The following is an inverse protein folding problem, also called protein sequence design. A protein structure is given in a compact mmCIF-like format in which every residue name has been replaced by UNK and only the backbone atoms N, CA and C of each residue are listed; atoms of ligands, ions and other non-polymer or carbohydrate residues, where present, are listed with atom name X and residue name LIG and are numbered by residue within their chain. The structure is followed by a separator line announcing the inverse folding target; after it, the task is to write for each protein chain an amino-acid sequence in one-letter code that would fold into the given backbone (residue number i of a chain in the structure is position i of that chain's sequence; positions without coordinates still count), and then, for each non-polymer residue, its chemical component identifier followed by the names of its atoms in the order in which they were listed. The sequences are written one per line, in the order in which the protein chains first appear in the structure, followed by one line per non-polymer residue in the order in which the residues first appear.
data_IF_418117031385
#
_entry.id   IF_418117031385
#
_cell.length_a   1.000
_cell.length_b   1.000
_cell.length_c   1.000
_cell.angle_alpha   90.00
_cell.angle_beta   90.00
_cell.angle_gamma   90.00
#
_symmetry.space_group_name_H-M   'P 1'
#
loop_
_entity.id
_entity.type
_entity.pdbx_description
1 polymer ?
#
# COMPACT_ATOMS: atom_id res chain seq x y z
N UNK A 1 -38.84 53.40 -16.56
CA UNK A 1 -39.72 53.85 -18.34
C UNK A 1 -40.35 52.32 -18.09
N UNK A 2 -41.17 51.63 -17.31
CA UNK A 2 -43.00 51.67 -18.20
C UNK A 2 -42.75 50.36 -18.97
N UNK A 3 -43.53 49.69 -18.77
CA UNK A 3 -45.37 49.44 -18.47
C UNK A 3 -45.26 48.22 -19.16
N UNK A 4 -45.87 47.20 -18.55
CA UNK A 4 -47.40 47.00 -17.73
C UNK A 4 -47.69 45.45 -18.60
N UNK A 5 -48.56 44.64 -17.67
CA UNK A 5 -49.61 43.87 -18.01
C UNK A 5 -50.70 44.56 -18.26
N UNK A 6 -51.85 44.10 -18.83
CA UNK A 6 -52.38 42.47 -18.24
C UNK A 6 -53.58 42.02 -19.22
N UNK A 7 -54.19 40.55 -18.83
CA UNK A 7 -54.89 40.26 -18.16
C UNK A 7 -56.16 39.66 -18.55
N UNK A 8 -56.86 38.79 -18.06
CA UNK A 8 -58.15 38.23 -17.67
C UNK A 8 -58.77 36.93 -18.52
N UNK A 9 -58.87 35.75 -17.69
CA UNK A 9 -60.22 35.88 -17.87
C UNK A 9 -61.24 34.58 -18.51
N UNK A 10 -61.60 33.34 -18.20
CA UNK A 10 -62.93 33.20 -18.39
C UNK A 10 -63.34 32.02 -18.41
N UNK A 11 -63.43 31.10 -17.34
CA UNK A 11 -65.32 30.90 -16.88
C UNK A 11 -66.11 29.85 -17.75
N UNK A 12 -66.05 28.73 -17.34
CA UNK A 12 -67.48 28.18 -17.80
C UNK A 12 -67.64 26.28 -18.05
N UNK A 13 -68.01 26.03 -16.93
CA UNK A 13 -69.48 25.68 -15.87
C UNK A 13 -70.04 24.07 -16.71
N UNK A 14 -69.75 23.11 -16.05
CA UNK A 14 -70.74 22.33 -15.80
C UNK A 14 -71.26 21.41 -16.62
N UNK A 15 -71.21 19.80 -16.38
CA UNK A 15 -72.36 19.10 -15.95
C UNK A 15 -71.84 17.45 -15.18
N UNK A 16 -72.68 17.70 -14.22
CA UNK A 16 -72.63 16.17 -13.77
C UNK A 16 -73.07 14.82 -14.34
N UNK A 17 -72.90 13.45 -14.90
CA UNK A 17 -73.78 12.38 -14.63
C UNK A 17 -72.99 11.20 -14.24
N UNK A 18 -73.05 10.90 -12.99
CA UNK A 18 -73.76 9.45 -12.64
C UNK A 18 -73.13 7.83 -13.38
N UNK A 19 -72.35 6.93 -12.01
CA UNK A 19 -72.78 5.93 -11.40
C UNK A 19 -71.84 4.73 -12.43
N UNK A 20 -71.35 4.25 -12.36
CA UNK A 20 -70.69 3.20 -12.33
C UNK A 20 -69.66 2.08 -11.59
N UNK A 21 -70.41 1.50 -10.44
CA UNK A 21 -69.48 0.21 -9.92
C UNK A 21 -69.25 -0.84 -11.02
N UNK A 22 -68.07 -1.12 -10.78
CA UNK A 22 -67.33 -2.58 -11.12
C UNK A 22 -66.35 -2.73 -9.60
N UNK A 23 -66.61 -3.57 -9.28
CA UNK A 23 -64.86 -4.31 -8.56
C UNK A 23 -64.12 -5.05 -9.27
N UNK A 24 -62.87 -4.91 -9.07
CA UNK A 24 -61.70 -5.45 -10.11
C UNK A 24 -61.13 -5.68 -8.76
N UNK A 25 -60.70 -6.99 -8.07
CA UNK A 25 -59.43 -7.36 -7.20
C UNK A 25 -58.49 -7.27 -8.20
N UNK A 26 -57.30 -5.95 -7.86
CA UNK A 26 -56.07 -5.97 -8.38
C UNK A 26 -55.18 -6.58 -7.39
N UNK A 27 -54.52 -7.80 -7.49
CA UNK A 27 -54.01 -8.32 -6.57
C UNK A 27 -52.62 -7.86 -6.45
N UNK A 28 -51.91 -7.05 -5.80
CA UNK A 28 -50.84 -6.22 -5.95
C UNK A 28 -49.51 -7.38 -5.49
N UNK A 29 -49.13 -8.37 -6.32
CA UNK A 29 -47.98 -8.92 -5.94
C UNK A 29 -46.40 -8.18 -6.07
N UNK A 30 -46.60 -7.52 -4.59
CA UNK A 30 -45.27 -7.00 -4.21
C UNK A 30 -44.22 -7.68 -4.62
N UNK A 31 -43.19 -7.41 -5.69
CA UNK A 31 -41.77 -7.81 -5.65
C UNK A 31 -41.20 -7.60 -5.13
N UNK A 32 -40.55 -8.13 -3.88
CA UNK A 32 -39.51 -7.72 -3.09
C UNK A 32 -38.45 -8.05 -3.73
N UNK A 33 -37.56 -6.74 -4.00
CA UNK A 33 -36.10 -6.50 -4.63
C UNK A 33 -35.39 -7.32 -3.40
N UNK A 34 -34.82 -8.27 -3.01
CA UNK A 34 -33.69 -8.72 -1.93
C UNK A 34 -33.08 -7.81 -2.72
N UNK A 35 -32.13 -6.85 -2.07
CA UNK A 35 -30.96 -6.09 -2.23
C UNK A 35 -30.07 -7.08 -1.62
N UNK A 36 -29.51 -7.95 -2.18
CA UNK A 36 -27.54 -8.70 -1.89
C UNK A 36 -27.22 -7.80 -1.81
N UNK A 37 -27.00 -6.95 -0.48
CA UNK A 37 -25.71 -6.10 -0.68
C UNK A 37 -24.70 -7.37 -0.47
N UNK A 38 -23.54 -7.04 -1.31
CA UNK A 38 -22.54 -8.03 -1.05
C UNK A 38 -21.70 -6.86 -0.47
N UNK A 39 -21.46 -7.13 0.87
CA UNK A 39 -20.08 -6.67 1.91
C UNK A 39 -19.05 -6.70 0.81
N UNK A 40 -18.51 -6.28 0.22
CA UNK A 40 -17.19 -6.03 0.02
C UNK A 40 -16.52 -6.21 1.15
N UNK A 41 -16.01 -7.03 1.70
CA UNK A 41 -14.86 -7.70 2.72
C UNK A 41 -13.99 -6.62 2.36
N UNK A 42 -13.76 -6.45 3.32
CA UNK A 42 -12.57 -5.42 3.46
C UNK A 42 -11.27 -6.40 3.30
N UNK A 43 -10.30 -6.60 2.38
CA UNK A 43 -9.41 -7.84 2.03
C UNK A 43 -8.37 -6.95 3.08
N UNK A 44 -7.80 -8.38 4.02
CA UNK A 44 -7.27 -8.00 5.17
C UNK A 44 -5.86 -8.44 5.22
N UNK A 45 -5.07 -7.94 5.07
CA UNK A 45 -3.52 -8.33 5.40
C UNK A 45 -2.98 -9.81 6.00
N UNK A 46 -3.21 -10.33 4.51
CA UNK A 46 -2.75 -12.27 4.92
C UNK A 46 -1.34 -12.30 5.16
N UNK A 47 -0.59 -13.56 5.59
CA UNK A 47 0.78 -13.63 5.03
C UNK A 47 1.29 -14.11 4.05
N UNK A 48 2.55 -13.74 3.35
CA UNK A 48 2.99 -14.19 2.08
C UNK A 48 4.61 -14.66 2.09
N UNK A 49 4.99 -15.47 1.24
CA UNK A 49 6.40 -15.31 0.84
C UNK A 49 6.30 -14.74 -0.50
N UNK A 50 7.25 -14.06 -1.01
CA UNK A 50 7.50 -13.43 -2.35
C UNK A 50 9.19 -13.67 -2.40
N UNK A 51 9.42 -14.02 -3.65
CA UNK A 51 10.70 -13.58 -3.91
C UNK A 51 10.78 -13.10 -5.52
N UNK A 52 12.08 -12.20 -5.89
CA UNK A 52 11.95 -11.37 -6.71
C UNK A 52 13.53 -11.36 -7.12
N UNK A 53 13.87 -10.92 -8.50
CA UNK A 53 14.84 -10.79 -8.95
C UNK A 53 15.33 -9.97 -8.84
N UNK A 54 16.73 -9.11 -8.72
CA UNK A 54 17.05 -7.66 -8.58
C UNK A 54 18.12 -7.86 -9.26
N UNK A 55 18.04 -7.03 -10.14
CA UNK A 55 18.27 -6.27 -10.99
C UNK A 55 18.80 -4.83 -10.95
N UNK A 56 20.43 -5.16 -11.67
CA UNK A 56 21.30 -4.08 -11.51
C UNK A 56 22.02 -3.17 -12.60
N UNK A 57 21.75 -2.20 -12.78
CA UNK A 57 21.63 -2.05 -14.51
C UNK A 57 21.62 -2.99 -15.85
N UNK A 58 20.26 -3.42 -15.26
CA UNK A 58 19.92 -4.80 -16.31
C UNK A 58 20.74 -5.96 -16.61
N UNK A 59 21.48 -5.97 -15.32
CA UNK A 59 21.83 -7.75 -14.90
C UNK A 59 21.42 -7.93 -13.47
N UNK A 60 21.16 -9.34 -13.70
CA UNK A 60 20.73 -9.69 -12.44
C UNK A 60 22.07 -10.35 -11.87
N UNK A 61 21.75 -9.30 -10.24
CA UNK A 61 22.91 -9.35 -9.15
C UNK A 61 22.15 -10.40 -7.95
N UNK A 62 20.85 -10.55 -7.56
CA UNK A 62 20.47 -11.40 -6.64
C UNK A 62 19.17 -11.58 -6.74
N UNK A 63 18.68 -12.77 -5.63
CA UNK A 63 17.13 -13.21 -5.71
C UNK A 63 16.69 -12.83 -4.49
N UNK A 64 15.97 -12.27 -4.03
CA UNK A 64 15.70 -12.00 -2.65
C UNK A 64 14.57 -12.53 -2.29
N UNK A 65 14.66 -13.10 -1.13
CA UNK A 65 13.29 -13.95 -0.85
C UNK A 65 12.61 -12.76 0.87
N UNK A 66 11.53 -12.41 0.56
CA UNK A 66 10.40 -11.48 1.05
C UNK A 66 9.04 -12.09 1.87
N UNK A 67 9.22 -11.98 3.03
CA UNK A 67 8.47 -12.70 3.93
C UNK A 67 7.12 -11.59 4.99
N UNK A 68 6.12 -12.20 4.96
CA UNK A 68 5.34 -11.41 6.06
C UNK A 68 4.24 -12.62 6.54
N UNK A 69 5.00 -12.63 8.19
CA UNK A 69 4.53 -13.85 8.89
C UNK A 69 3.82 -13.23 10.08
N UNK A 70 2.73 -14.33 10.27
CA UNK A 70 1.27 -13.04 11.78
C UNK A 70 2.25 -14.19 12.80
N UNK A 71 2.22 -13.65 13.98
CA UNK A 71 2.67 -14.33 15.51
C UNK A 71 1.78 -13.76 15.88
N UNK A 72 0.20 -14.16 16.71
CA UNK A 72 -0.21 -13.81 17.75
C UNK A 72 -0.55 -12.38 17.35
N UNK A 73 -0.34 -11.25 17.72
CA UNK A 73 -0.60 -10.14 17.20
C UNK A 73 0.06 -9.36 16.87
N UNK A 74 1.11 -9.64 16.57
CA UNK A 74 2.64 -9.32 15.97
C UNK A 74 2.64 -9.98 14.16
N UNK A 75 3.40 -9.07 13.56
CA UNK A 75 4.09 -9.17 12.27
C UNK A 75 4.98 -9.14 11.98
N UNK A 76 5.89 -9.97 11.43
CA UNK A 76 7.08 -9.62 10.83
C UNK A 76 7.48 -9.93 9.61
N UNK A 77 7.88 -8.85 8.99
CA UNK A 77 8.24 -8.58 7.76
C UNK A 77 9.89 -8.57 7.62
N UNK A 78 10.02 -9.50 6.82
CA UNK A 78 11.26 -9.76 6.86
C UNK A 78 11.94 -9.99 5.21
N UNK A 79 13.39 -9.77 4.87
CA UNK A 79 13.74 -9.42 3.64
C UNK A 79 15.26 -10.21 3.49
N UNK A 80 15.41 -11.03 2.86
CA UNK A 80 16.73 -11.50 2.84
C UNK A 80 17.25 -11.63 1.06
N UNK A 81 18.51 -11.58 0.95
CA UNK A 81 18.95 -11.55 -0.78
C UNK A 81 20.26 -12.36 -0.92
N UNK A 82 20.25 -13.51 -1.89
CA UNK A 82 21.15 -13.93 -2.09
C UNK A 82 21.32 -13.91 -3.39
N UNK A 83 23.08 -13.66 -3.23
CA UNK A 83 23.58 -13.45 -4.44
C UNK A 83 23.56 -14.27 -5.78
N UNK A 84 23.61 -13.58 -7.06
CA UNK A 84 23.31 -14.54 -8.16
C UNK A 84 24.16 -13.70 -9.34
N UNK A 85 24.41 -14.34 -10.22
CA UNK A 85 25.30 -14.10 -11.40
C UNK A 85 26.48 -13.31 -11.10
N UNK A 86 27.09 -12.09 -11.59
CA UNK A 86 27.81 -11.65 -11.15
C UNK A 86 27.74 -10.52 -9.71
N UNK A 87 26.93 -10.60 -8.65
CA UNK A 87 26.64 -10.45 -7.23
C UNK A 87 27.34 -11.50 -6.50
N UNK A 88 27.47 -12.90 -7.26
CA UNK A 88 28.45 -13.39 -6.10
C UNK A 88 29.69 -12.89 -6.19
N UNK A 89 30.21 -11.96 -6.95
CA UNK A 89 31.49 -11.18 -6.66
C UNK A 89 31.68 -10.57 -5.18
N UNK A 90 30.50 -9.81 -4.84
CA UNK A 90 30.05 -9.45 -3.41
C UNK A 90 29.98 -9.98 -2.61
N UNK A 91 29.62 -10.80 -2.57
CA UNK A 91 29.34 -11.83 -1.40
C UNK A 91 28.51 -11.35 -0.29
N UNK A 92 28.38 -10.02 -0.12
CA UNK A 92 27.17 -9.63 0.19
C UNK A 92 25.46 -10.22 0.59
N UNK A 93 24.90 -10.32 1.70
CA UNK A 93 23.71 -11.15 1.98
C UNK A 93 22.38 -10.43 2.40
N UNK A 94 22.57 -8.78 1.88
CA UNK A 94 21.87 -8.03 3.34
C UNK A 94 20.27 -8.93 3.77
N UNK A 95 20.18 -8.38 4.71
CA UNK A 95 18.77 -9.00 5.49
C UNK A 95 18.16 -7.71 6.05
N UNK A 96 16.85 -7.95 6.23
CA UNK A 96 16.24 -6.93 7.08
C UNK A 96 15.07 -7.91 8.02
N UNK A 97 15.04 -7.16 9.11
CA UNK A 97 13.46 -7.75 9.69
C UNK A 97 13.12 -6.73 10.34
N UNK A 98 11.13 -6.38 10.44
CA UNK A 98 10.68 -5.46 10.86
C UNK A 98 9.78 -6.09 11.55
N UNK A 99 9.83 -6.17 12.93
CA UNK A 99 8.57 -6.29 14.00
C UNK A 99 7.36 -5.26 14.31
N UNK A 100 6.42 -5.62 13.98
CA UNK A 100 5.43 -4.74 14.18
C UNK A 100 3.50 -5.11 14.30
N UNK A 101 2.93 -4.28 14.74
CA UNK A 101 1.42 -4.52 14.99
C UNK A 101 1.06 -3.77 14.02
N UNK A 102 -0.05 -4.45 13.59
CA UNK A 102 -1.20 -3.57 12.62
C UNK A 102 -2.71 -3.90 12.65
N UNK A 103 -3.09 -2.67 13.58
CA UNK A 103 -3.91 -2.36 14.24
C UNK A 103 -5.30 -1.77 12.99
N UNK A 104 -6.41 -1.61 13.31
CA UNK A 104 -7.49 -0.86 12.58
C UNK A 104 -7.09 0.57 12.30
N UNK A 105 -6.57 1.13 13.32
CA UNK A 105 -6.07 2.75 12.44
C UNK A 105 -4.60 2.78 12.28
N UNK A 106 -3.56 1.92 12.57
CA UNK A 106 -2.01 2.27 12.02
C UNK A 106 -1.51 0.93 11.96
N UNK A 107 0.12 0.87 11.29
CA UNK A 107 1.06 0.16 11.59
C UNK A 107 2.24 0.59 12.00
N UNK A 108 2.65 -0.09 13.19
CA UNK A 108 3.33 0.26 14.37
C UNK A 108 4.23 -0.49 14.50
N UNK A 109 5.64 -0.20 13.91
CA UNK A 109 7.02 -0.60 14.26
C UNK A 109 7.30 -0.91 15.21
N UNK A 110 7.86 -1.96 16.23
CA UNK A 110 8.10 -2.53 17.48
C UNK A 110 9.57 -2.12 17.38
N UNK A 111 10.44 -3.02 16.42
CA UNK A 111 11.89 -3.46 16.28
C UNK A 111 12.29 -2.95 14.58
N UNK A 112 13.25 -2.70 13.85
CA UNK A 112 13.80 -2.97 12.99
C UNK A 112 15.09 -3.17 12.88
N UNK A 113 15.90 -4.51 12.30
CA UNK A 113 17.04 -5.14 12.09
C UNK A 113 17.55 -4.69 10.95
N UNK A 114 18.41 -4.32 10.40
CA UNK A 114 19.25 -4.31 8.96
C UNK A 114 20.81 -4.89 9.42
N UNK A 115 21.28 -5.82 8.25
CA UNK A 115 22.46 -5.94 7.98
C UNK A 115 22.60 -6.23 6.37
N UNK A 116 23.77 -5.74 5.78
CA UNK A 116 24.25 -5.55 4.40
C UNK A 116 24.92 -6.85 4.01
N UNK A 117 25.34 -7.51 5.19
CA UNK A 117 25.79 -9.19 4.68
C UNK A 117 26.87 -9.01 4.53
N UNK A 118 28.14 -7.47 5.06
CA UNK A 118 29.69 -7.59 4.48
C UNK A 118 30.10 -7.81 5.55
N UNK A 119 29.56 -8.28 6.95
CA UNK A 119 30.25 -8.71 8.18
C UNK A 119 30.40 -7.61 9.16
N UNK A 120 30.50 -6.48 8.54
CA UNK A 120 30.65 -4.95 9.41
C UNK A 120 29.85 -5.02 10.23
N UNK A 121 30.28 -4.30 11.64
CA UNK A 121 29.58 -4.06 12.63
C UNK A 121 29.07 -1.85 12.51
N UNK A 122 29.45 -1.84 11.80
CA UNK A 122 29.35 -0.07 11.01
C UNK A 122 28.11 -0.18 10.11
N UNK A 123 27.82 -1.22 9.61
CA UNK A 123 26.53 -1.09 8.76
C UNK A 123 25.33 -2.03 9.33
N UNK A 124 25.41 -2.34 10.18
CA UNK A 124 24.09 -2.64 10.90
C UNK A 124 22.83 -1.86 11.67
N UNK A 125 21.70 -2.09 11.34
CA UNK A 125 20.86 -1.11 12.29
C UNK A 125 20.31 -1.77 12.98
N UNK A 126 20.20 -1.53 13.88
CA UNK A 126 19.10 -2.24 15.46
C UNK A 126 18.66 -1.08 15.85
N UNK A 127 17.66 -0.76 15.60
CA UNK A 127 16.22 -0.33 16.52
C UNK A 127 14.79 -0.16 17.35
N UNK A 128 14.89 0.21 18.19
CA UNK A 128 13.24 -0.25 19.02
C UNK A 128 12.91 1.40 19.08
N UNK A 129 11.41 0.78 18.71
CA UNK A 129 10.61 1.99 19.04
C UNK A 129 9.54 1.49 20.15
N UNK A 130 9.43 1.85 21.21
CA UNK A 130 8.88 2.31 22.26
C UNK A 130 7.37 3.48 22.14
N UNK A 131 6.65 2.61 21.82
CA UNK A 131 5.15 3.61 22.06
C UNK A 131 4.55 4.12 22.99
N UNK A 132 5.21 3.56 24.07
CA UNK A 132 4.46 3.78 25.51
C UNK A 132 5.19 5.07 26.19
N UNK A 133 6.59 5.12 25.56
CA UNK A 133 7.63 6.42 26.08
C UNK A 133 7.17 7.15 25.21
N UNK A 134 6.88 7.02 24.21
CA UNK A 134 6.84 7.86 22.40
C UNK A 134 8.47 8.22 22.10
N UNK A 135 9.30 6.84 22.60
CA UNK A 135 10.89 7.44 21.82
C UNK A 135 11.38 5.94 20.75
N UNK A 136 12.32 6.32 20.42
CA UNK A 136 13.02 5.23 18.94
C UNK A 136 14.42 5.27 19.46
N UNK A 137 15.10 4.26 19.90
CA UNK A 137 16.36 4.27 20.33
C UNK A 137 16.87 2.83 19.55
N UNK A 138 18.05 2.92 19.71
CA UNK A 138 18.83 2.70 19.01
C UNK A 138 20.53 2.92 18.34
N UNK A 139 20.55 1.97 17.40
CA UNK A 139 22.07 2.21 16.05
C UNK A 139 21.60 2.31 14.88
N UNK A 140 22.24 2.99 14.01
CA UNK A 140 21.54 2.68 12.69
C UNK A 140 22.97 3.31 11.77
N UNK A 141 23.11 2.31 11.48
CA UNK A 141 24.93 1.99 11.01
C UNK A 141 25.63 2.55 12.20
N UNK A 142 26.72 3.62 12.13
CA UNK A 142 27.05 4.18 12.88
C UNK A 142 26.81 4.97 13.78
N UNK A 143 25.73 5.40 14.01
CA UNK A 143 25.03 6.52 14.11
C UNK A 143 24.09 6.19 15.20
N UNK A 144 24.39 6.60 16.60
CA UNK A 144 22.97 6.35 17.60
C UNK A 144 21.89 6.74 17.22
N UNK A 145 21.15 6.58 17.49
CA UNK A 145 19.51 6.86 17.03
C UNK A 145 19.03 6.78 18.70
N UNK A 146 18.24 8.12 19.14
CA UNK A 146 17.87 8.69 20.33
C UNK A 146 16.58 9.77 20.04
N UNK A 147 15.31 9.52 18.96
CA UNK A 147 14.49 10.15 18.71
C UNK A 147 13.16 9.80 19.30
N UNK A 148 12.49 11.19 19.35
CA UNK A 148 10.84 10.93 19.71
C UNK A 148 10.64 10.25 18.57
N UNK A 149 9.52 9.41 18.95
CA UNK A 149 8.47 8.54 17.94
C UNK A 149 7.30 9.34 17.97
N UNK A 150 7.15 9.53 16.74
CA UNK A 150 5.83 10.36 16.24
C UNK A 150 4.88 9.06 15.89
N UNK A 151 3.48 8.95 15.33
CA UNK A 151 2.44 8.06 15.25
C UNK A 151 2.55 8.56 13.33
N UNK A 152 2.50 6.94 12.86
CA UNK A 152 2.22 7.03 11.76
C UNK A 152 4.24 6.70 11.18
N UNK A 153 5.02 6.80 12.26
CA UNK A 153 6.73 7.00 11.88
C UNK A 153 7.10 5.08 11.31
N UNK A 154 7.51 4.63 10.06
CA UNK A 154 8.14 3.71 9.53
C UNK A 154 9.40 3.52 9.84
N UNK A 155 9.83 2.24 9.27
CA UNK A 155 10.93 1.30 8.74
C UNK A 155 11.46 1.38 7.41
N UNK A 156 12.46 1.31 6.68
CA UNK A 156 12.54 1.02 5.27
C UNK A 156 11.62 -0.18 5.07
N UNK A 157 11.28 -1.17 5.80
CA UNK A 157 10.44 -2.69 5.95
C UNK A 157 8.70 -2.37 6.28
N UNK A 158 8.72 -1.39 7.44
CA UNK A 158 7.45 -1.17 7.95
C UNK A 158 6.65 -0.89 7.03
N UNK A 159 7.15 0.29 6.43
CA UNK A 159 6.53 1.25 5.41
C UNK A 159 5.63 0.39 3.77
N UNK A 160 6.32 -1.00 3.64
CA UNK A 160 5.93 -1.75 2.58
C UNK A 160 4.69 -2.08 3.05
N UNK A 161 4.53 -2.66 4.64
CA UNK A 161 3.27 -2.98 4.83
C UNK A 161 2.51 -1.70 5.64
N UNK A 162 2.61 -0.75 5.68
CA UNK A 162 1.65 0.54 5.83
C UNK A 162 1.15 0.66 4.08
N UNK A 163 2.01 0.98 3.36
CA UNK A 163 0.97 1.12 1.72
C UNK A 163 0.20 -0.22 1.64
N UNK A 164 0.74 -1.37 2.06
CA UNK A 164 -0.32 -2.32 1.38
C UNK A 164 -1.38 -2.47 2.50
N UNK A 165 -1.63 -1.87 3.84
CA UNK A 165 -2.51 -1.42 4.68
C UNK A 165 -3.54 -1.02 3.98
N UNK A 166 -3.07 0.46 3.87
CA UNK A 166 -3.83 2.08 3.60
C UNK A 166 -4.45 1.54 2.42
N UNK A 167 -3.98 0.69 1.18
CA UNK A 167 -4.61 0.29 0.07
C UNK A 167 -5.51 -0.57 0.17
N UNK A 168 -5.48 -1.73 1.13
CA UNK A 168 -6.47 -2.58 1.42
C UNK A 168 -7.62 -2.35 2.33
N UNK A 169 -7.29 -1.02 2.84
CA UNK A 169 -8.56 0.16 3.28
C UNK A 169 -9.04 0.80 2.34
N UNK A 170 -8.95 0.74 0.42
CA UNK A 170 -9.09 1.53 -0.07
C UNK A 170 -9.07 3.42 0.10
N UNK A 171 -7.62 3.36 1.23
CA UNK A 171 -7.18 5.01 0.85
C UNK A 171 -6.12 4.93 -0.44
N UNK A 172 -5.37 6.31 -0.24
CA UNK A 172 -4.21 6.78 -1.14
C UNK A 172 -3.44 7.76 -0.53
N UNK A 173 -2.73 7.04 0.20
CA UNK A 173 -1.48 7.22 0.99
C UNK A 173 -0.75 8.74 0.10
N UNK A 174 -0.88 9.73 1.22
CA UNK A 174 0.05 10.94 0.60
C UNK A 174 1.17 10.85 0.66
N UNK A 175 1.32 10.45 1.81
CA UNK A 175 3.26 10.43 2.56
C UNK A 175 3.25 9.80 3.44
N UNK A 176 4.46 8.99 3.97
CA UNK A 176 5.15 8.59 4.97
C UNK A 176 5.98 9.28 5.59
N UNK A 177 6.47 9.25 7.12
CA UNK A 177 7.49 9.63 7.95
C UNK A 177 8.73 8.25 7.86
N UNK A 178 9.36 8.30 7.40
CA UNK A 178 10.40 6.79 7.84
C UNK A 178 11.67 7.11 8.67
N UNK A 179 12.28 6.44 9.50
CA UNK A 179 13.39 6.48 10.19
C UNK A 179 14.20 6.15 9.26
N UNK A 180 15.35 6.97 8.19
CA UNK A 180 16.11 6.67 7.36
C UNK A 180 17.44 7.61 7.41
N UNK A 181 18.43 6.70 7.49
CA UNK A 181 19.84 6.73 8.08
C UNK A 181 20.12 7.53 9.23
N UNK A 182 19.08 7.21 10.35
CA UNK A 182 19.02 7.42 11.38
C UNK A 182 18.75 9.21 12.02
N UNK A 183 17.56 9.18 11.03
CA UNK A 183 16.51 10.49 10.80
C UNK A 183 15.46 10.67 10.68
N UNK A 184 14.58 10.75 11.00
CA UNK A 184 13.09 10.89 10.43
C UNK A 184 13.66 11.69 9.17
N UNK A 185 12.66 11.14 8.32
CA UNK A 185 12.44 11.81 6.62
C UNK A 185 11.02 11.44 6.47
N UNK A 186 10.47 12.87 5.52
CA UNK A 186 9.37 12.79 4.86
C UNK A 186 9.71 12.00 3.64
N UNK A 187 8.33 11.20 2.92
CA UNK A 187 8.15 10.91 1.95
C UNK A 187 6.62 10.93 1.09
N UNK A 188 7.01 11.61 0.04
CA UNK A 188 5.77 12.16 -0.50
C UNK A 188 5.50 10.54 -1.55
N UNK A 189 4.22 10.11 -1.76
CA UNK A 189 3.23 9.16 -1.90
C UNK A 189 2.88 9.69 -3.34
N UNK A 190 2.42 9.34 -4.73
CA UNK A 190 1.94 9.18 -5.46
C UNK A 190 1.52 8.59 -6.58
N UNK A 191 0.14 8.58 -6.62
CA UNK A 191 -0.67 7.42 -7.24
C UNK A 191 -0.36 7.73 -8.76
N UNK A 192 0.47 6.59 -9.46
CA UNK A 192 0.85 7.41 -10.88
C UNK A 192 -0.22 6.86 -12.03
N UNK A 193 -0.76 5.86 -11.49
CA UNK A 193 -2.34 5.05 -12.27
C UNK A 193 -2.63 3.81 -12.24
N UNK A 194 -2.56 2.77 -13.00
CA UNK A 194 -2.44 1.58 -13.57
C UNK A 194 -2.28 0.86 -14.54
N UNK A 195 -1.58 -0.37 -14.21
CA UNK A 195 -0.59 -1.20 -15.29
C UNK A 195 -0.90 -2.34 -15.41
N UNK A 196 -1.04 -3.21 -16.79
CA UNK A 196 -0.92 -4.80 -16.87
C UNK A 196 0.57 -5.03 -16.49
N UNK A 197 0.86 -6.49 -15.92
CA UNK A 197 2.15 -6.32 -16.22
C UNK A 197 2.55 -8.02 -16.71
N UNK A 198 3.40 -8.39 -16.96
CA UNK A 198 3.59 -9.75 -17.55
C UNK A 198 4.71 -10.07 -16.79
N UNK A 199 4.34 -10.85 -15.81
CA UNK A 199 5.08 -11.43 -15.04
C UNK A 199 5.33 -13.13 -15.35
N UNK A 200 6.48 -13.69 -14.12
CA UNK A 200 6.15 -15.26 -14.32
C UNK A 200 5.39 -15.47 -13.08
N UNK A 201 4.58 -14.83 -12.77
CA UNK A 201 3.35 -14.98 -11.89
C UNK A 201 1.97 -15.01 -12.73
N UNK A 202 2.03 -14.85 -14.33
CA UNK A 202 1.03 -14.76 -14.89
C UNK A 202 1.23 -12.83 -15.27
N UNK A 203 -0.03 -12.69 -15.71
CA UNK A 203 -0.62 -11.33 -16.46
C UNK A 203 -1.10 -10.64 -14.56
N UNK A 204 -0.35 -9.71 -14.27
CA UNK A 204 -0.83 -9.11 -12.90
C UNK A 204 -1.50 -7.74 -13.65
N UNK A 205 -2.81 -7.33 -13.17
CA UNK A 205 -3.34 -5.77 -12.83
C UNK A 205 -2.83 -4.72 -11.68
N UNK A 206 -1.89 -4.20 -11.71
CA UNK A 206 -1.00 -3.18 -10.84
C UNK A 206 -2.09 -1.90 -10.50
N UNK A 207 -1.73 -1.07 -9.70
CA UNK A 207 -1.89 -0.02 -9.58
C UNK A 207 -0.33 0.88 -9.30
N UNK A 208 -0.11 1.74 -9.59
CA UNK A 208 0.82 2.56 -9.76
C UNK A 208 1.33 3.46 -8.86
N UNK A 209 2.37 3.57 -7.89
CA UNK A 209 2.62 4.57 -6.63
C UNK A 209 4.02 4.86 -6.95
N UNK A 210 4.44 6.42 -6.84
CA UNK A 210 5.16 6.74 -7.09
C UNK A 210 6.01 7.30 -5.66
N UNK A 211 7.05 7.21 -5.06
CA UNK A 211 7.70 7.67 -3.83
C UNK A 211 8.57 8.23 -4.10
N UNK A 212 8.89 9.45 -3.31
CA UNK A 212 9.97 10.45 -3.69
C UNK A 212 10.37 11.02 -2.36
N UNK A 213 11.63 11.83 -1.36
CA UNK A 213 12.15 12.18 -0.58
C UNK A 213 11.86 13.63 -0.96
N UNK A 214 12.10 14.77 -0.07
CA UNK A 214 11.89 15.89 -0.59
C UNK A 214 13.53 16.23 -1.41
N UNK A 215 14.26 16.84 -2.28
CA UNK A 215 15.23 17.35 -2.66
C UNK A 215 16.18 16.04 -3.28
N UNK A 216 15.58 14.66 -3.34
CA UNK A 216 16.21 13.55 -3.79
C UNK A 216 16.18 13.43 -5.02
N UNK A 217 17.44 13.32 -5.68
CA UNK A 217 16.61 12.61 -7.43
C UNK A 217 16.54 11.20 -7.26
N UNK A 218 16.58 10.67 -6.08
CA UNK A 218 16.04 9.41 -6.68
C UNK A 218 14.56 9.44 -6.56
N UNK A 219 13.53 8.02 -6.99
CA UNK A 219 11.94 8.42 -6.94
C UNK A 219 11.87 6.52 -6.94
N UNK A 220 11.44 5.92 -6.51
CA UNK A 220 11.23 4.91 -6.36
C UNK A 220 9.81 4.28 -6.90
N UNK A 221 9.01 3.46 -7.83
CA UNK A 221 7.74 2.98 -8.09
C UNK A 221 7.80 1.82 -7.64
N UNK A 222 6.37 1.36 -7.14
CA UNK A 222 5.98 0.74 -6.82
C UNK A 222 4.95 -0.30 -7.57
N UNK A 223 4.24 -1.29 -8.14
CA UNK A 223 3.36 -1.66 -8.74
C UNK A 223 2.69 -3.00 -8.01
N UNK A 224 2.04 -2.03 -7.29
CA UNK A 224 0.96 -2.95 -6.20
C UNK A 224 0.23 -3.61 -7.05
N UNK A 225 -0.71 -5.14 -6.31
CA UNK A 225 -1.17 -5.66 -7.60
C UNK A 225 -2.54 -5.81 -6.35
N UNK A 226 -3.34 -5.24 -6.82
CA UNK A 226 -4.81 -5.27 -5.89
C UNK A 226 -5.35 -6.57 -5.71
N UNK A 227 -5.40 -7.55 -6.71
CA UNK A 227 -5.82 -8.81 -6.27
C UNK A 227 -5.05 -9.85 -5.67
N UNK A 228 -4.13 -9.55 -5.36
CA UNK A 228 -3.15 -10.03 -4.68
C UNK A 228 -2.59 -9.38 -2.81
N UNK A 229 -3.71 -8.72 -2.24
CA UNK A 229 -3.17 -7.37 -1.39
C UNK A 229 -2.32 -6.85 -1.64
N UNK A 230 -2.46 -6.17 -2.69
CA UNK A 230 -1.24 -5.28 -2.75
C UNK A 230 0.05 -5.09 -2.63
N UNK A 231 0.41 -6.53 -3.18
CA UNK A 231 2.02 -7.09 -3.21
C UNK A 231 2.45 -6.10 -4.11
N UNK A 232 3.70 -5.38 -3.84
CA UNK A 232 4.46 -4.83 -4.98
C UNK A 232 4.88 -6.64 -6.29
N UNK A 233 4.39 -6.41 -7.05
CA UNK A 233 5.30 -6.76 -8.09
C UNK A 233 6.12 -6.99 -8.82
N UNK A 234 6.10 -5.16 -8.58
CA UNK A 234 7.57 -4.64 -9.28
C UNK A 234 7.96 -3.78 -8.59
N UNK A 235 9.01 -3.68 -8.13
CA UNK A 235 9.91 -2.40 -7.52
C UNK A 235 10.71 -1.47 -8.05
N UNK A 236 11.18 -0.06 -8.58
CA UNK A 236 11.98 0.24 -9.43
C UNK A 236 12.35 1.23 -8.52
N UNK A 237 13.43 1.50 -8.44
CA UNK A 237 13.93 3.36 -8.07
C UNK A 237 15.04 3.81 -9.41
N UNK A 238 15.14 4.70 -9.54
CA UNK A 238 15.49 5.93 -10.83
C UNK A 238 16.31 6.86 -10.28
N UNK A 239 17.20 7.03 -10.88
CA UNK A 239 17.73 8.58 -10.54
C UNK A 239 17.78 9.72 -12.20
N UNK A 240 17.18 10.14 -11.97
CA UNK A 240 16.39 11.38 -13.30
C UNK A 240 15.65 10.34 -14.27
N UNK A 241 16.15 10.08 -15.24
CA UNK A 241 15.59 9.24 -16.22
C UNK A 241 16.17 7.65 -16.08
N UNK A 242 17.43 7.41 -15.35
CA UNK A 242 18.47 6.21 -15.27
C UNK A 242 17.56 5.45 -14.39
N UNK A 243 17.34 4.07 -14.47
CA UNK A 243 16.89 3.29 -13.68
C UNK A 243 18.46 2.18 -12.91
N UNK A 244 18.34 2.79 -11.62
CA UNK A 244 19.17 2.19 -11.23
C UNK A 244 18.83 1.11 -10.41
N UNK A 245 18.76 0.08 -10.31
CA UNK A 245 17.61 -1.07 -9.78
C UNK A 245 16.08 -1.30 -10.18
N UNK A 246 15.98 -2.62 -10.32
CA UNK A 246 14.68 -3.08 -10.60
C UNK A 246 14.62 -4.57 -9.47
N UNK A 247 13.35 -4.47 -8.68
CA UNK A 247 13.02 -5.94 -8.64
C UNK A 247 11.78 -6.37 -8.73
N UNK A 248 11.73 -7.54 -9.42
CA UNK A 248 10.38 -7.88 -10.34
C UNK A 248 10.46 -9.61 -9.40
N UNK A 249 9.27 -9.57 -9.76
CA UNK A 249 8.33 -10.56 -8.84
C UNK A 249 8.70 -11.88 -9.75
N UNK A 250 9.43 -13.26 -9.03
CA UNK A 250 9.63 -14.64 -9.51
C UNK A 250 8.58 -15.30 -8.96
N UNK A 251 8.52 -15.37 -7.70
CA UNK A 251 7.04 -16.04 -7.06
C UNK A 251 6.52 -15.61 -6.36
N UNK A 252 5.46 -16.47 -5.83
CA UNK A 252 4.31 -15.48 -4.75
C UNK A 252 3.74 -16.87 -4.01
N UNK A 253 3.69 -16.89 -2.68
CA UNK A 253 2.70 -17.66 -2.04
C UNK A 253 1.94 -17.33 -1.19
N UNK A 254 1.03 -17.62 -0.75
CA UNK A 254 -0.25 -16.98 0.34
C UNK A 254 -0.40 -17.77 0.72
N UNK A 255 -0.91 -18.15 2.48
CA UNK A 255 -1.54 -18.47 2.57
C UNK A 255 -3.16 -18.22 2.79
#
# INVERSE_FOLDING_TARGET
MSHRAPDERSLGSRTLTRAGRCRACASAAGLSALLVTAAAGADELKPFEASYTWIWHGLTVAVTTVKLERTGDTWTYSSRSEPRGIGRLLSERPKTVSVLKVSSADVEPLSYQGDDGTGSTRRKVDVAYDWEKHRVTGVYEDTPVDLRLTPGLQDESSVQVALMVELLRGQSPEHFSLLDKGSVREYSYVREGEETLKTPIGEVATVVYRSQRANSPHVNRYWCAPGRGYIPVRVQQKRGDEVQWTMEILSLRRE
#
